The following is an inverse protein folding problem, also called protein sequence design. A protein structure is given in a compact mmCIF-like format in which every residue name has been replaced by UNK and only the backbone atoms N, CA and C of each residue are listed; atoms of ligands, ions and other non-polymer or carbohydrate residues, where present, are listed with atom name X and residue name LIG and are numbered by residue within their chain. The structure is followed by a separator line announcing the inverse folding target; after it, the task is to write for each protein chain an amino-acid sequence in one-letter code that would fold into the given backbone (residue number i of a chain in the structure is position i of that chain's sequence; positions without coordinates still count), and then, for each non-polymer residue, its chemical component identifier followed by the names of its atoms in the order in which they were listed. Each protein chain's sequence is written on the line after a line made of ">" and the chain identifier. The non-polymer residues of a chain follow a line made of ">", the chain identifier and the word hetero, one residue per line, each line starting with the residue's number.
data_IF_560050129559
#
_entry.id   IF_560050129559
#
_cell.length_a   1.000
_cell.length_b   1.000
_cell.length_c   1.000
_cell.angle_alpha   90.00
_cell.angle_beta   90.00
_cell.angle_gamma   90.00
#
_symmetry.space_group_name_H-M   'P 1'
#
loop_
_entity.id
_entity.type
_entity.pdbx_description
1 polymer ?
#
# COMPACT_ATOMS: atom_id res chain seq x y z
N UNK A 1 5.35 -8.24 13.67
CA UNK A 1 6.02 -6.66 14.26
C UNK A 1 5.78 -6.81 15.65
N UNK A 2 6.68 -6.48 16.78
CA UNK A 2 6.48 -5.92 18.06
C UNK A 2 5.10 -5.64 18.34
N UNK A 3 4.85 -6.09 19.75
CA UNK A 3 3.25 -5.90 20.38
C UNK A 3 2.82 -4.78 20.02
N UNK A 4 3.83 -3.32 20.22
CA UNK A 4 3.36 -2.34 19.99
C UNK A 4 3.76 -1.54 18.78
N UNK A 5 3.99 -2.33 17.64
CA UNK A 5 4.52 -1.99 16.45
C UNK A 5 2.74 -2.46 15.33
N UNK A 6 1.86 -1.21 14.82
CA UNK A 6 1.21 -1.56 13.97
C UNK A 6 2.12 -1.34 12.25
N UNK A 7 1.90 -1.82 11.39
CA UNK A 7 1.66 -1.49 9.97
C UNK A 7 0.73 -1.06 9.86
N UNK A 8 0.58 0.62 9.03
CA UNK A 8 -0.89 1.22 8.41
C UNK A 8 -0.46 1.23 7.15
N UNK A 9 -1.36 1.30 6.12
CA UNK A 9 -1.68 1.70 4.97
C UNK A 9 -2.84 2.09 4.21
N UNK A 10 -2.63 2.82 3.42
CA UNK A 10 -3.69 4.07 2.58
C UNK A 10 -3.84 3.28 1.02
N UNK A 11 -4.60 2.74 0.53
CA UNK A 11 -5.12 1.85 -0.79
C UNK A 11 -5.79 2.77 -1.66
N UNK A 12 -5.36 3.51 -2.75
CA UNK A 12 -6.41 4.80 -3.61
C UNK A 12 -6.14 3.80 -4.79
N UNK A 13 -7.21 4.87 -5.54
CA UNK A 13 -6.94 4.47 -7.05
C UNK A 13 -5.67 4.86 -7.45
N UNK A 14 -5.33 3.98 -8.36
CA UNK A 14 -3.44 4.30 -8.93
C UNK A 14 -3.10 5.27 -9.76
N UNK A 15 -4.08 5.76 -10.62
CA UNK A 15 -4.39 6.96 -11.78
C UNK A 15 -4.20 8.05 -10.58
N UNK A 16 -5.20 8.63 -9.86
CA UNK A 16 -5.59 9.32 -8.68
C UNK A 16 -4.31 9.42 -7.92
N UNK A 17 -4.23 8.37 -7.29
CA UNK A 17 -3.06 9.11 -6.21
C UNK A 17 -1.71 9.22 -6.88
N UNK A 18 -1.42 8.61 -8.16
CA UNK A 18 -0.25 8.81 -8.85
C UNK A 18 -0.20 10.39 -8.79
N UNK A 19 -1.52 11.05 -9.51
CA UNK A 19 -1.51 12.64 -9.82
C UNK A 19 -1.41 13.42 -8.84
N UNK A 20 -2.04 13.02 -7.50
CA UNK A 20 -1.58 13.44 -6.61
C UNK A 20 -0.30 13.92 -5.75
N UNK A 21 0.43 12.87 -5.40
CA UNK A 21 1.59 11.95 -5.21
C UNK A 21 2.78 12.91 -6.08
N UNK A 22 2.48 13.35 -7.59
CA UNK A 22 3.57 14.48 -8.27
C UNK A 22 3.72 16.22 -7.81
N UNK A 23 2.59 16.40 -7.15
CA UNK A 23 2.25 17.30 -6.37
C UNK A 23 2.12 17.79 -4.64
N UNK A 24 2.68 16.78 -4.07
CA UNK A 24 3.14 16.82 -3.00
C UNK A 24 3.83 15.61 -1.65
N UNK A 25 4.47 16.25 -1.33
CA UNK A 25 5.36 14.90 0.01
C UNK A 25 3.90 13.57 0.35
N UNK A 26 4.91 12.48 0.01
CA UNK A 26 4.26 11.57 0.40
C UNK A 26 3.80 11.43 1.65
N UNK A 27 4.37 12.02 2.24
CA UNK A 27 3.71 11.75 3.87
C UNK A 27 2.86 13.03 4.23
N UNK A 28 2.48 14.30 3.56
CA UNK A 28 1.53 15.13 3.51
C UNK A 28 0.50 14.03 3.33
N UNK A 29 0.61 13.04 1.93
CA UNK A 29 -0.62 12.96 1.06
C UNK A 29 -1.25 12.01 2.17
N UNK A 30 0.19 10.72 2.47
CA UNK A 30 -0.27 9.98 3.46
C UNK A 30 -1.58 10.57 4.99
N UNK A 31 -0.97 11.35 5.31
CA UNK A 31 -1.96 11.71 6.69
C UNK A 31 -2.89 12.76 5.77
N UNK A 32 -2.81 13.22 4.81
CA UNK A 32 -4.73 13.33 4.37
C UNK A 32 -5.18 12.68 4.54
N UNK A 33 -5.48 11.33 3.08
CA UNK A 33 -6.14 10.22 3.42
C UNK A 33 -6.28 9.66 4.56
N UNK A 34 -5.65 9.22 5.33
CA UNK A 34 -5.27 8.42 6.68
C UNK A 34 -6.92 9.22 7.41
N UNK A 35 -6.82 10.51 7.40
CA UNK A 35 -7.78 11.41 7.93
C UNK A 35 -9.16 11.38 7.61
N UNK A 36 -8.98 10.83 5.99
CA UNK A 36 -10.79 10.57 5.87
C UNK A 36 -11.13 9.27 6.44
N UNK A 37 -10.56 8.45 7.07
CA UNK A 37 -10.93 7.83 7.99
C UNK A 37 -10.91 7.84 9.42
N UNK A 38 -11.94 8.54 9.75
CA UNK A 38 -11.75 9.13 11.19
C UNK A 38 -11.27 8.67 12.52
N UNK A 39 -12.67 6.45 12.14
CA UNK A 39 -12.58 5.80 13.29
C UNK A 39 -11.14 5.44 13.27
N UNK A 40 -10.11 5.14 12.47
CA UNK A 40 -9.03 4.71 12.20
C UNK A 40 -7.98 5.47 12.46
N UNK A 41 -8.34 7.27 11.74
CA UNK A 41 -7.27 8.29 12.82
C UNK A 41 -7.05 7.74 14.06
N UNK A 42 -8.47 8.23 14.85
CA UNK A 42 -8.80 8.32 16.35
C UNK A 42 -7.65 7.38 17.28
N UNK A 43 -8.18 5.83 16.14
CA UNK A 43 -7.74 4.65 16.92
C UNK A 43 -5.74 5.19 16.88
N UNK A 44 -5.43 5.63 15.93
CA UNK A 44 -4.09 5.99 15.74
C UNK A 44 -3.57 7.23 16.51
N UNK A 45 -4.55 7.93 17.03
CA UNK A 45 -4.42 9.42 17.78
C UNK A 45 -2.94 9.83 18.75
N UNK A 46 -2.69 8.01 19.49
CA UNK A 46 -1.77 8.01 20.68
C UNK A 46 -0.75 6.84 20.09
N UNK A 47 -0.61 7.28 18.70
CA UNK A 47 0.53 6.60 18.49
C UNK A 47 1.56 7.20 17.94
N UNK A 48 2.72 6.92 17.78
CA UNK A 48 3.99 7.34 17.10
C UNK A 48 4.17 6.79 16.02
N UNK A 49 4.25 7.46 14.70
CA UNK A 49 4.94 6.99 13.34
C UNK A 49 6.52 6.75 13.63
N UNK A 50 6.98 5.67 13.63
CA UNK A 50 8.51 5.39 13.38
C UNK A 50 9.07 4.95 12.14
N UNK A 51 8.39 5.16 11.14
CA UNK A 51 8.78 5.24 9.83
C UNK A 51 8.46 6.04 8.91
N UNK A 52 8.96 6.26 7.25
CA UNK A 52 8.39 6.77 6.85
C UNK A 52 7.22 5.72 5.48
N UNK A 53 6.46 6.83 5.52
CA UNK A 53 5.48 6.40 4.55
C UNK A 53 6.18 6.15 2.67
N UNK A 54 5.89 5.15 2.57
CA UNK A 54 6.24 3.98 1.13
C UNK A 54 5.28 4.34 -0.15
N UNK A 55 5.47 4.57 -0.62
CA UNK A 55 4.50 4.07 -2.15
C UNK A 55 4.74 3.04 -2.91
N UNK A 56 3.78 2.13 -3.22
CA UNK A 56 4.11 0.61 -4.11
C UNK A 56 2.80 1.06 -5.09
N UNK A 57 2.90 0.76 -6.00
CA UNK A 57 2.29 0.53 -7.41
C UNK A 57 1.57 -1.03 -7.28
N UNK A 58 0.42 -1.19 -6.69
CA UNK A 58 -0.32 -2.26 -6.37
C UNK A 58 -1.36 -2.71 -7.37
N UNK A 59 -1.17 -3.44 -8.45
CA UNK A 59 -2.26 -3.64 -9.27
C UNK A 59 -2.39 -5.47 -9.62
N UNK A 60 -3.51 -5.28 -10.01
CA UNK A 60 -4.20 -6.75 -10.23
C UNK A 60 -3.48 -7.19 -11.25
N UNK A 61 -3.22 -8.38 -11.39
CA UNK A 61 -2.68 -8.69 -12.78
C UNK A 61 -2.65 -10.28 -12.84
N UNK A 62 -2.73 -11.43 -13.95
CA UNK A 62 -2.62 -12.41 -14.01
C UNK A 62 -1.60 -13.23 -15.10
N UNK A 63 -0.67 -13.68 -15.35
CA UNK A 63 0.21 -14.08 -15.54
C UNK A 63 -0.25 -15.10 -16.94
N UNK A 64 -0.10 -15.13 -18.13
CA UNK A 64 -0.91 -15.62 -19.42
C UNK A 64 -0.45 -17.05 -19.46
N UNK A 65 0.89 -17.74 -18.27
CA UNK A 65 1.26 -19.06 -18.41
C UNK A 65 1.81 -18.95 -17.01
N UNK A 66 1.08 -20.19 -16.53
CA UNK A 66 1.70 -19.94 -14.98
C UNK A 66 2.37 -21.55 -15.21
N UNK A 67 2.58 -22.32 -15.70
CA UNK A 67 3.44 -23.87 -15.97
C UNK A 67 3.92 -23.82 -17.57
N UNK A 68 4.97 -24.64 -17.65
CA UNK A 68 5.28 -24.96 -18.87
C UNK A 68 6.65 -26.19 -18.34
N UNK A 69 6.89 -26.78 -19.35
CA UNK A 69 8.24 -27.54 -18.72
C UNK A 69 9.51 -27.51 -18.74
N UNK A 70 9.43 -28.02 -17.89
CA UNK A 70 10.74 -27.27 -16.56
C UNK A 70 10.50 -25.71 -16.05
N UNK A 71 9.60 -25.76 -15.92
CA UNK A 71 9.48 -24.63 -14.68
C UNK A 71 7.76 -23.84 -14.12
N UNK A 72 7.72 -23.54 -13.33
CA UNK A 72 6.86 -22.78 -12.30
C UNK A 72 5.63 -21.78 -11.89
N UNK A 73 5.25 -20.60 -12.29
CA UNK A 73 5.37 -19.44 -11.38
C UNK A 73 5.00 -19.46 -9.86
N UNK A 74 5.41 -19.27 -9.10
CA UNK A 74 4.39 -18.93 -7.91
C UNK A 74 4.20 -17.39 -6.96
N UNK A 75 3.52 -17.31 -6.57
CA UNK A 75 3.39 -16.43 -5.70
C UNK A 75 2.92 -15.05 -6.88
N UNK A 76 3.12 -13.86 -6.36
CA UNK A 76 3.11 -12.74 -6.99
C UNK A 76 3.81 -12.83 -8.41
N UNK A 77 4.59 -13.54 -8.67
CA UNK A 77 5.29 -14.24 -10.28
C UNK A 77 3.82 -14.71 -11.23
N UNK A 78 3.33 -15.54 -10.49
CA UNK A 78 1.93 -16.58 -10.94
C UNK A 78 0.51 -15.00 -11.17
N UNK A 79 0.26 -14.51 -10.01
CA UNK A 79 -0.66 -13.44 -10.31
C UNK A 79 -0.69 -12.76 -8.65
N UNK A 80 -1.30 -11.14 -8.95
CA UNK A 80 -1.48 -10.51 -7.85
C UNK A 80 -2.61 -10.26 -8.04
N UNK A 81 -3.92 -9.77 -6.92
CA UNK A 81 -4.76 -9.76 -6.69
C UNK A 81 -5.42 -8.21 -6.02
#
# INVERSE_FOLDING_TARGET
>A
LPDDVMSVGVVVDAAWGGSQLADQPTEQFYRQQLGLAGRTADMLSSGKMIDAPRVIRDWSYTSQRLVGDGYILVGDAACFI
#
